data_IF_461798783323
#
_entry.id   IF_461798783323
#
_cell.length_a   1.000
_cell.length_b   1.000
_cell.length_c   1.000
_cell.angle_alpha   90.00
_cell.angle_beta   90.00
_cell.angle_gamma   90.00
#
_symmetry.space_group_name_H-M   'P 1'
#
loop_
_entity.id
_entity.type
_entity.pdbx_description
1 polymer ?
#
# COMPACT_ATOMS: atom_id res chain seq x y z
N UNK A 1 64.87 -44.08 -30.63
CA UNK A 1 63.70 -43.66 -31.52
C UNK A 1 62.64 -43.82 -31.11
N UNK A 2 62.12 -42.84 -31.08
CA UNK A 2 60.77 -42.69 -30.20
C UNK A 2 59.79 -41.96 -31.02
N UNK A 3 58.53 -42.61 -31.31
CA UNK A 3 57.63 -42.93 -31.87
C UNK A 3 56.63 -41.52 -30.94
N UNK A 4 56.07 -40.63 -31.43
CA UNK A 4 55.25 -39.69 -31.06
C UNK A 4 53.59 -39.72 -31.76
N UNK A 5 53.04 -40.76 -30.69
CA UNK A 5 51.70 -40.67 -31.44
C UNK A 5 50.85 -38.74 -31.20
N UNK A 6 50.59 -38.78 -31.73
CA UNK A 6 49.88 -37.62 -31.61
C UNK A 6 47.65 -38.18 -31.40
N UNK A 7 47.68 -38.22 -30.63
CA UNK A 7 45.81 -38.37 -30.71
C UNK A 7 44.86 -36.64 -30.78
N UNK A 8 44.38 -37.23 -32.19
CA UNK A 8 43.30 -35.98 -32.06
C UNK A 8 42.53 -36.12 -31.44
N UNK A 9 41.90 -35.13 -30.48
CA UNK A 9 40.74 -35.36 -29.66
C UNK A 9 39.52 -34.67 -30.84
N UNK A 10 38.49 -35.10 -31.39
CA UNK A 10 37.49 -34.34 -32.25
C UNK A 10 36.42 -33.76 -31.36
N UNK A 11 36.24 -32.39 -30.53
CA UNK A 11 35.67 -31.59 -30.05
C UNK A 11 34.37 -31.70 -30.98
N UNK A 12 33.43 -32.68 -30.18
CA UNK A 12 31.85 -33.15 -30.97
C UNK A 12 30.80 -31.64 -30.37
N UNK A 13 30.77 -30.53 -30.65
CA UNK A 13 29.91 -29.56 -30.28
C UNK A 13 28.50 -29.60 -30.16
N UNK A 14 27.92 -30.11 -29.25
CA UNK A 14 26.50 -30.44 -29.03
C UNK A 14 25.75 -29.73 -29.04
N UNK A 15 25.34 -28.56 -29.89
CA UNK A 15 24.29 -27.48 -29.52
C UNK A 15 22.92 -28.41 -29.08
N UNK A 16 23.08 -28.22 -28.00
CA UNK A 16 21.31 -28.13 -27.57
C UNK A 16 20.56 -26.88 -27.98
N UNK A 17 20.06 -26.96 -28.81
CA UNK A 17 18.40 -25.99 -29.33
C UNK A 17 17.69 -26.37 -27.67
N UNK A 18 17.89 -24.94 -26.90
CA UNK A 18 16.84 -24.97 -26.19
C UNK A 18 15.61 -24.77 -26.31
N UNK A 19 14.96 -25.54 -26.39
CA UNK A 19 13.40 -25.47 -27.05
C UNK A 19 12.70 -24.36 -25.79
N UNK A 20 12.30 -23.06 -25.92
CA UNK A 20 12.06 -22.42 -24.64
C UNK A 20 10.59 -23.47 -25.10
N UNK A 21 10.09 -24.25 -24.19
CA UNK A 21 8.45 -23.94 -24.15
C UNK A 21 7.82 -22.96 -23.28
N UNK A 22 6.88 -22.52 -23.89
CA UNK A 22 6.14 -21.78 -23.97
C UNK A 22 5.07 -21.92 -22.94
N UNK A 23 5.91 -21.56 -21.49
CA UNK A 23 4.85 -21.63 -20.07
C UNK A 23 3.60 -21.07 -20.49
N UNK A 24 2.56 -21.62 -20.88
CA UNK A 24 0.93 -21.07 -20.84
C UNK A 24 1.09 -20.41 -19.59
N UNK A 25 1.02 -19.04 -19.93
CA UNK A 25 0.46 -18.23 -18.67
C UNK A 25 -0.97 -18.56 -18.73
N UNK A 26 -1.45 -19.03 -17.38
CA UNK A 26 -2.29 -19.31 -17.20
C UNK A 26 -3.14 -17.54 -16.70
N UNK A 27 -4.08 -17.64 -17.70
CA UNK A 27 -4.50 -16.12 -17.49
C UNK A 27 -5.37 -15.99 -16.42
N UNK A 28 -5.10 -14.83 -15.66
CA UNK A 28 -5.31 -14.12 -14.60
C UNK A 28 -7.00 -14.89 -14.96
N UNK A 29 -8.12 -14.89 -13.83
CA UNK A 29 -9.14 -14.85 -14.12
C UNK A 29 -10.07 -12.93 -14.06
N UNK A 30 -10.85 -12.95 -14.92
CA UNK A 30 -11.78 -11.88 -15.80
C UNK A 30 -12.47 -11.61 -14.70
N UNK A 31 -12.58 -10.03 -13.52
CA UNK A 31 -13.68 -9.95 -12.87
C UNK A 31 -14.19 -9.55 -13.55
N UNK A 32 -15.76 -9.14 -13.04
CA UNK A 32 -16.34 -8.11 -13.60
C UNK A 32 -17.06 -7.19 -12.31
N UNK A 33 -16.87 -5.95 -12.55
CA UNK A 33 -17.59 -5.17 -11.53
C UNK A 33 -18.79 -5.48 -11.27
N UNK A 34 -19.35 -5.26 -9.94
CA UNK A 34 -20.71 -5.86 -9.15
C UNK A 34 -20.96 -4.59 -8.69
N UNK A 35 -21.61 -3.56 -9.49
CA UNK A 35 -21.88 -2.39 -8.92
C UNK A 35 -21.55 -0.98 -8.83
N UNK A 36 -21.16 0.04 -8.09
CA UNK A 36 -20.37 1.12 -8.40
C UNK A 36 -19.83 1.73 -7.40
N UNK A 37 -18.77 2.69 -7.39
CA UNK A 37 -18.08 2.87 -6.34
C UNK A 37 -18.46 3.77 -5.32
N UNK A 38 -18.83 2.71 -3.73
CA UNK A 38 -19.09 3.43 -2.58
C UNK A 38 -18.19 4.00 -1.74
N UNK A 39 -18.50 5.26 -1.08
CA UNK A 39 -17.18 6.30 -0.77
C UNK A 39 -17.73 5.86 1.02
N UNK A 40 -16.84 5.27 1.77
CA UNK A 40 -16.84 5.52 3.05
C UNK A 40 -16.32 6.82 4.02
N UNK A 41 -17.45 7.28 4.52
CA UNK A 41 -16.32 8.52 5.14
C UNK A 41 -16.07 7.95 6.84
N UNK A 42 -15.05 7.79 7.42
CA UNK A 42 -15.09 7.01 9.01
C UNK A 42 -13.54 8.32 10.13
N UNK A 43 -13.18 7.33 10.23
CA UNK A 43 -11.63 7.97 10.26
C UNK A 43 -10.27 8.32 9.47
N UNK A 44 -11.10 7.28 8.04
CA UNK A 44 -10.16 7.71 6.76
C UNK A 44 -11.23 7.28 5.78
N UNK A 45 -10.63 7.96 4.44
CA UNK A 45 -11.89 7.68 3.19
C UNK A 45 -11.44 6.67 2.43
N UNK A 46 -11.88 6.09 2.05
CA UNK A 46 -12.15 4.87 0.82
C UNK A 46 -13.40 4.74 0.07
N UNK A 47 -12.34 4.65 -1.00
CA UNK A 47 -13.45 4.24 -1.84
C UNK A 47 -13.14 2.75 -2.30
N UNK A 48 -14.78 2.00 -2.46
CA UNK A 48 -14.66 0.77 -2.36
C UNK A 48 -15.46 0.05 -3.74
N UNK A 49 -14.91 -0.49 -4.52
CA UNK A 49 -15.58 -1.41 -6.05
C UNK A 49 -15.39 -3.13 -5.49
N UNK A 50 -16.99 -3.47 -5.50
CA UNK A 50 -16.89 -4.98 -5.48
C UNK A 50 -16.90 -5.48 -6.95
N UNK A 51 -16.12 -6.59 -7.14
CA UNK A 51 -16.15 -7.87 -8.43
C UNK A 51 -16.62 -9.14 -8.06
N UNK A 52 -17.23 -9.65 -8.93
CA UNK A 52 -17.67 -10.78 -9.24
C UNK A 52 -16.83 -11.65 -10.32
N UNK A 53 -16.70 -12.92 -10.00
CA UNK A 53 -16.49 -14.28 -10.78
C UNK A 53 -17.07 -15.47 -11.03
N UNK A 54 -17.84 -15.90 -11.26
CA UNK A 54 -18.72 -16.49 -11.10
C UNK A 54 -19.41 -16.89 -9.71
N UNK A 55 -19.02 -17.84 -8.65
CA UNK A 55 -19.62 -17.87 -7.36
C UNK A 55 -18.92 -17.11 -6.34
N UNK A 56 -17.29 -16.12 -7.01
CA UNK A 56 -16.19 -15.98 -6.28
C UNK A 56 -16.91 -14.38 -5.67
N UNK A 57 -16.44 -13.38 -5.12
CA UNK A 57 -16.69 -12.08 -4.72
C UNK A 57 -15.29 -11.93 -4.46
N UNK A 58 -15.08 -10.14 -4.72
CA UNK A 58 -13.60 -9.88 -4.52
C UNK A 58 -14.08 -8.07 -3.99
N UNK A 59 -13.11 -7.93 -2.62
CA UNK A 59 -13.43 -6.05 -2.87
C UNK A 59 -12.22 -5.42 -3.07
N UNK A 60 -12.34 -4.49 -3.92
CA UNK A 60 -10.97 -3.63 -4.42
C UNK A 60 -11.57 -2.24 -3.79
N UNK A 61 -10.62 -1.64 -2.68
CA UNK A 61 -10.53 -0.47 -1.89
C UNK A 61 -9.19 0.21 -2.29
N UNK A 62 -9.54 1.83 -2.59
CA UNK A 62 -8.54 3.01 -2.26
C UNK A 62 -8.68 3.23 -1.20
N UNK A 63 -7.69 3.83 -0.09
CA UNK A 63 -7.95 4.39 0.47
C UNK A 63 -6.98 5.47 0.41
N UNK A 64 -7.35 7.30 0.72
CA UNK A 64 -5.94 8.04 0.45
C UNK A 64 -5.36 8.31 1.42
N UNK A 65 -3.89 8.83 1.42
CA UNK A 65 -3.64 9.37 2.57
C UNK A 65 -3.89 11.01 2.36
N UNK A 66 -4.35 11.34 3.61
CA UNK A 66 -5.02 12.90 3.41
C UNK A 66 -4.00 14.29 3.22
N UNK A 67 -2.87 13.86 3.60
CA UNK A 67 -1.79 14.32 3.92
C UNK A 67 -0.68 14.53 2.56
N UNK A 68 -0.58 12.98 2.19
CA UNK A 68 0.37 12.65 0.93
C UNK A 68 -0.21 12.68 -0.23
N UNK A 69 0.55 12.47 -1.29
CA UNK A 69 0.04 12.20 -3.14
C UNK A 69 0.43 10.41 -3.02
N UNK A 70 -0.23 9.48 -2.13
CA UNK A 70 -0.27 8.17 -1.85
C UNK A 70 -1.51 7.28 -1.15
N UNK A 71 -1.83 6.58 -2.18
CA UNK A 71 -3.25 5.82 -2.15
C UNK A 71 -2.96 4.22 -1.18
N UNK A 72 -3.69 3.33 -0.85
CA UNK A 72 -3.52 2.17 -0.27
C UNK A 72 -4.53 1.67 -0.71
N UNK A 73 -4.01 1.16 -1.81
CA UNK A 73 -4.94 -0.25 -2.43
C UNK A 73 -5.00 -1.78 -1.44
N UNK A 74 -6.49 -2.33 -1.41
CA UNK A 74 -6.70 -2.64 -0.79
C UNK A 74 -7.08 -4.14 -1.28
N UNK A 75 -7.00 -5.60 -1.73
CA UNK A 75 -7.92 -6.18 -2.28
C UNK A 75 -8.08 -7.37 -1.13
N UNK A 76 -9.38 -7.58 -1.19
CA UNK A 76 -9.98 -8.79 -0.01
C UNK A 76 -10.85 -10.30 -0.54
N UNK A 77 -10.15 -10.99 -0.68
CA UNK A 77 -10.52 -12.37 -1.58
C UNK A 77 -10.77 -13.72 -0.60
N UNK A 78 -11.66 -13.96 -0.88
CA UNK A 78 -11.78 -15.26 0.40
C UNK A 78 -10.89 -16.07 0.35
N UNK A 79 -10.88 -16.84 1.81
CA UNK A 79 -9.08 -17.88 2.12
C UNK A 79 -8.38 -16.96 2.96
N UNK A 80 -7.79 -17.88 3.34
CA UNK A 80 -6.84 -18.04 4.71
C UNK A 80 -5.34 -17.86 4.35
N UNK A 81 -4.56 -16.73 4.69
CA UNK A 81 -3.41 -16.59 4.76
C UNK A 81 -2.18 -16.03 5.91
N UNK A 82 -1.23 -16.39 5.71
CA UNK A 82 -0.08 -16.30 6.96
C UNK A 82 0.02 -14.60 6.68
N UNK A 83 0.57 -13.89 7.64
CA UNK A 83 1.37 -12.95 7.17
C UNK A 83 2.18 -12.68 6.51
N UNK A 84 2.61 -12.58 5.56
CA UNK A 84 3.65 -12.13 4.48
C UNK A 84 3.85 -10.85 3.75
N UNK A 85 4.76 -11.41 2.66
CA UNK A 85 5.12 -10.39 1.64
C UNK A 85 5.16 -11.01 0.11
N UNK A 86 3.77 -10.94 -0.49
CA UNK A 86 4.12 -11.45 -1.84
C UNK A 86 4.53 -10.53 -3.10
N UNK A 87 5.53 -11.42 -3.98
CA UNK A 87 5.59 -10.54 -4.85
C UNK A 87 4.90 -11.04 -6.19
N UNK A 88 4.28 -9.49 -6.63
CA UNK A 88 3.48 -9.69 -7.76
C UNK A 88 4.09 -8.83 -9.02
N UNK A 89 3.51 -8.62 -10.26
CA UNK A 89 3.88 -8.23 -11.08
C UNK A 89 2.59 -7.12 -11.53
N UNK A 90 2.56 -5.99 -11.36
CA UNK A 90 1.10 -4.88 -11.45
C UNK A 90 1.69 -4.65 -13.05
N UNK A 91 0.51 -4.50 -13.94
CA UNK A 91 0.40 -3.90 -15.43
C UNK A 91 -1.11 -3.02 -15.22
N UNK A 92 -0.80 -1.90 -15.68
CA UNK A 92 -1.24 -0.39 -16.01
C UNK A 92 -1.43 0.13 -16.95
N UNK A 93 -2.64 -0.13 -18.16
CA UNK A 93 -2.10 0.12 -19.50
C UNK A 93 -0.50 -0.68 -20.26
N UNK A 94 0.09 0.37 -20.24
CA UNK A 94 1.33 -0.45 -20.83
C UNK A 94 2.18 -0.63 -20.10
N UNK A 95 2.33 0.23 -19.00
CA UNK A 95 3.53 0.03 -17.88
C UNK A 95 3.34 -1.03 -16.87
N UNK A 96 4.28 -1.59 -16.55
CA UNK A 96 4.56 -2.81 -15.32
C UNK A 96 5.50 -2.15 -13.94
N UNK A 97 4.92 -2.80 -13.25
CA UNK A 97 5.68 -2.71 -11.78
C UNK A 97 5.85 -3.76 -10.91
N UNK A 98 6.95 -4.59 -11.24
CA UNK A 98 6.98 -5.26 -10.09
C UNK A 98 7.35 -4.91 -8.66
N UNK A 99 6.48 -5.32 -7.83
CA UNK A 99 6.28 -5.10 -6.19
C UNK A 99 6.07 -5.87 -5.52
N UNK A 100 6.18 -6.00 -4.11
CA UNK A 100 5.80 -6.78 -3.31
C UNK A 100 4.09 -6.32 -2.45
N UNK A 101 3.45 -7.07 -1.67
CA UNK A 101 1.81 -6.87 -1.60
C UNK A 101 2.13 -7.66 -0.36
N UNK A 102 1.29 -6.78 0.87
CA UNK A 102 1.47 -7.50 2.22
C UNK A 102 0.24 -8.21 2.24
N UNK A 103 0.46 -9.65 2.52
CA UNK A 103 -0.65 -10.67 2.75
C UNK A 103 -0.85 -11.15 4.24
N UNK A 104 -2.25 -11.26 4.52
CA UNK A 104 -2.70 -11.18 5.89
C UNK A 104 -3.92 -11.83 5.99
N UNK A 105 -4.42 -12.72 7.12
CA UNK A 105 -5.80 -12.84 7.53
C UNK A 105 -6.21 -12.05 8.27
N UNK A 106 -6.62 -11.03 8.81
CA UNK A 106 -6.96 -10.27 10.07
C UNK A 106 -8.29 -11.13 10.67
N UNK A 107 -7.81 -10.77 12.15
CA UNK A 107 -8.81 -11.73 13.03
C UNK A 107 -10.09 -10.92 12.73
N UNK A 108 -10.55 -9.19 12.40
CA UNK A 108 -11.77 -8.81 12.46
C UNK A 108 -12.08 -9.43 11.03
N UNK A 109 -11.25 -10.28 9.61
CA UNK A 109 -11.89 -10.18 8.65
C UNK A 109 -11.36 -12.11 8.54
N UNK A 110 -12.18 -12.82 9.52
CA UNK A 110 -11.50 -14.31 9.71
C UNK A 110 -12.18 -14.98 8.33
N UNK A 111 -11.63 -15.92 7.94
CA UNK A 111 -11.57 -16.89 6.20
C UNK A 111 -11.71 -15.59 5.04
N UNK A 112 -10.53 -14.31 5.33
CA UNK A 112 -10.65 -13.59 4.23
C UNK A 112 -8.81 -13.49 4.08
N UNK A 113 -8.60 -12.95 3.21
CA UNK A 113 -7.38 -12.66 2.66
C UNK A 113 -7.34 -11.38 2.20
N UNK A 114 -6.09 -10.50 2.65
CA UNK A 114 -6.35 -9.09 2.71
C UNK A 114 -5.14 -9.29 2.26
N UNK A 115 -4.81 -8.14 1.00
CA UNK A 115 -3.96 -8.18 -0.30
C UNK A 115 -3.31 -6.25 -0.07
N UNK A 116 -2.36 -5.53 0.49
CA UNK A 116 -2.15 -4.35 0.70
C UNK A 116 -1.22 -3.83 0.04
N UNK A 117 -0.67 -2.77 -1.05
CA UNK A 117 -0.08 -1.90 -1.69
C UNK A 117 -0.13 -0.37 -1.38
N UNK A 118 0.91 0.68 -1.87
CA UNK A 118 0.55 1.46 -2.05
C UNK A 118 0.83 1.90 -3.31
N UNK A 119 0.05 2.86 -4.01
CA UNK A 119 0.00 4.05 -5.17
C UNK A 119 0.15 5.43 -5.26
N UNK A 120 1.05 5.52 -6.17
CA UNK A 120 1.71 6.97 -6.32
C UNK A 120 0.33 7.81 -6.39
N UNK A 121 0.26 9.47 -6.21
CA UNK A 121 -0.81 10.04 -6.83
C UNK A 121 -0.95 9.80 -8.57
N UNK A 122 0.34 9.57 -9.54
CA UNK A 122 0.93 9.28 -10.56
C UNK A 122 0.39 7.97 -10.97
N UNK A 123 0.62 6.62 -10.26
CA UNK A 123 -0.14 5.73 -10.81
C UNK A 123 -1.19 5.38 -10.83
N UNK A 124 -1.71 6.24 -9.47
CA UNK A 124 -3.45 5.90 -9.25
C UNK A 124 -4.21 7.00 -10.67
N UNK A 125 -3.24 7.81 -11.28
CA UNK A 125 -3.63 8.57 -12.27
C UNK A 125 -3.21 7.81 -13.97
N UNK A 126 -2.68 6.79 -13.69
CA UNK A 126 -2.75 5.72 -14.69
C UNK A 126 -3.37 5.24 -15.19
N UNK A 127 -3.80 4.13 -13.69
CA UNK A 127 -5.09 3.02 -13.56
C UNK A 127 -6.43 3.88 -13.93
N UNK A 128 -6.34 5.50 -13.51
CA UNK A 128 -7.81 6.08 -13.96
C UNK A 128 -8.34 6.36 -15.75
N UNK A 129 -6.46 6.52 -16.26
CA UNK A 129 -6.86 6.74 -17.64
C UNK A 129 -6.63 5.13 -18.02
N UNK A 130 -6.40 4.14 -17.99
CA UNK A 130 -5.79 2.77 -18.46
C UNK A 130 -7.53 2.09 -18.00
N UNK A 131 -8.07 2.30 -17.08
CA UNK A 131 -9.41 2.00 -16.84
C UNK A 131 -9.28 0.29 -16.45
N UNK A 132 -8.13 -0.15 -16.19
CA UNK A 132 -8.07 -1.83 -16.08
C UNK A 132 -6.47 -1.57 -15.03
N UNK A 133 -6.40 -3.00 -14.38
CA UNK A 133 -4.91 -3.48 -13.42
C UNK A 133 -5.41 -4.89 -13.61
N UNK A 134 -4.13 -5.46 -13.80
CA UNK A 134 -3.99 -6.75 -14.12
C UNK A 134 -2.95 -6.84 -12.67
N UNK A 135 -2.74 -7.56 -12.13
CA UNK A 135 -2.18 -8.55 -10.99
C UNK A 135 -1.47 -9.59 -11.04
N UNK A 136 -0.44 -10.43 -11.21
CA UNK A 136 0.36 -11.63 -11.41
C UNK A 136 1.10 -11.63 -10.50
N UNK A 137 0.82 -13.07 -9.60
CA UNK A 137 1.99 -13.61 -8.84
C UNK A 137 1.22 -14.82 -8.56
N UNK A 138 1.94 -15.44 -7.79
CA UNK A 138 1.87 -16.53 -7.21
C UNK A 138 0.55 -16.73 -6.15
N UNK A 139 0.26 -16.64 -5.37
CA UNK A 139 -0.33 -16.08 -4.31
C UNK A 139 -1.90 -15.26 -4.56
N UNK A 140 -1.56 -14.51 -5.88
CA UNK A 140 -2.61 -13.29 -6.48
C UNK A 140 -2.65 -13.03 -7.96
N UNK A 141 -3.66 -13.28 -8.86
CA UNK A 141 -4.07 -13.11 -9.91
C UNK A 141 -5.27 -12.10 -10.24
N UNK A 142 -5.43 -11.46 -10.74
CA UNK A 142 -6.26 -10.84 -10.92
C UNK A 142 -6.23 -9.86 -12.13
N UNK A 143 -7.51 -9.34 -12.89
CA UNK A 143 -7.79 -8.52 -14.16
C UNK A 143 -9.11 -7.77 -14.04
N UNK A 144 -8.66 -6.52 -13.96
CA UNK A 144 -10.07 -6.02 -12.96
C UNK A 144 -10.15 -4.97 -14.19
N UNK A 145 -11.39 -4.23 -14.47
CA UNK A 145 -11.89 -3.01 -14.89
C UNK A 145 -12.13 -2.39 -14.36
N UNK A 146 -12.36 -0.64 -14.45
CA UNK A 146 -12.99 -0.24 -13.69
C UNK A 146 -13.59 0.93 -14.81
N UNK A 147 -14.68 0.99 -13.97
CA UNK A 147 -15.37 2.42 -14.09
C UNK A 147 -15.86 3.76 -13.19
N UNK A 148 -15.85 5.06 -13.61
CA UNK A 148 -16.26 6.23 -12.75
C UNK A 148 -14.60 6.23 -12.21
N UNK A 149 -13.76 5.88 -11.82
CA UNK A 149 -12.61 6.16 -10.64
C UNK A 149 -12.65 7.60 -10.94
N UNK A 150 -12.07 8.12 -11.78
CA UNK A 150 -12.34 9.78 -11.61
C UNK A 150 -13.32 9.94 -11.00
N UNK A 151 -14.28 10.12 -10.69
CA UNK A 151 -15.44 10.28 -10.36
C UNK A 151 -15.29 10.00 -8.57
N UNK A 152 -14.83 8.82 -8.09
CA UNK A 152 -14.44 8.08 -6.63
C UNK A 152 -12.83 9.12 -6.25
N UNK A 153 -12.00 8.99 -6.72
CA UNK A 153 -11.13 10.24 -6.65
C UNK A 153 -11.62 11.35 -6.32
N UNK A 154 -12.42 11.91 -7.14
CA UNK A 154 -13.02 13.31 -6.66
C UNK A 154 -13.26 13.37 -5.39
N UNK A 155 -14.38 12.25 -5.20
CA UNK A 155 -15.24 12.28 -3.71
C UNK A 155 -14.21 11.39 -2.52
N UNK A 156 -13.02 11.13 -2.96
CA UNK A 156 -12.34 10.85 -2.00
C UNK A 156 -11.36 11.82 -1.30
N UNK A 157 -11.02 12.96 -2.34
CA UNK A 157 -10.42 14.26 -2.36
C UNK A 157 -11.33 15.21 -1.27
N UNK A 158 -12.44 15.24 -1.34
CA UNK A 158 -13.71 15.93 -0.66
C UNK A 158 -13.97 15.31 0.83
N UNK A 159 -13.19 14.24 0.84
CA UNK A 159 -13.51 13.15 2.00
C UNK A 159 -12.64 13.77 2.82
N UNK A 160 -10.93 14.02 2.21
CA UNK A 160 -9.80 14.22 2.80
C UNK A 160 -9.61 15.87 3.44
N UNK A 161 -10.48 16.51 2.55
CA UNK A 161 -10.45 17.93 3.00
C UNK A 161 -11.78 18.28 4.17
N UNK A 162 -12.47 17.47 4.45
CA UNK A 162 -13.30 17.13 5.02
C UNK A 162 -12.74 16.50 6.70
N UNK A 163 -11.95 15.91 6.28
CA UNK A 163 -11.20 14.81 7.17
C UNK A 163 -10.30 15.62 7.87
N UNK A 164 -9.48 16.27 7.42
CA UNK A 164 -8.49 17.42 7.17
C UNK A 164 -8.61 18.76 8.88
N UNK A 165 -10.16 18.89 8.22
CA UNK A 165 -10.68 20.21 8.78
C UNK A 165 -11.58 19.45 10.16
N UNK A 166 -11.68 17.90 10.08
CA UNK A 166 -11.85 17.72 11.66
C UNK A 166 -10.64 17.29 12.46
N UNK A 167 -9.46 17.05 11.97
CA UNK A 167 -8.30 17.34 12.59
C UNK A 167 -7.94 18.73 13.13
N UNK A 168 -8.48 19.85 12.97
CA UNK A 168 -8.37 21.24 13.15
C UNK A 168 -7.44 22.06 11.90
N UNK A 169 -7.46 21.27 10.56
CA UNK A 169 -6.54 21.68 9.66
C UNK A 169 -7.85 22.28 8.98
N UNK A 170 -8.47 23.47 8.80
CA UNK A 170 -9.73 23.89 8.30
C UNK A 170 -9.38 24.43 7.00
N UNK A 171 -10.23 24.80 5.91
CA UNK A 171 -9.97 24.89 4.56
C UNK A 171 -9.25 26.36 4.71
N UNK A 172 -8.49 27.42 4.93
CA UNK A 172 -7.84 28.42 4.84
C UNK A 172 -6.21 27.76 5.32
N UNK A 173 -5.78 26.55 5.90
CA UNK A 173 -5.30 26.14 6.22
C UNK A 173 -4.61 25.55 5.10
N UNK A 174 -5.81 24.83 4.87
CA UNK A 174 -5.98 23.77 3.29
C UNK A 174 -5.47 24.69 2.33
N UNK A 175 -5.95 25.69 2.19
CA UNK A 175 -5.68 26.86 0.73
C UNK A 175 -4.37 27.50 1.02
N UNK A 176 -3.55 27.80 1.92
CA UNK A 176 -2.06 27.95 2.24
C UNK A 176 -1.06 27.10 1.84
N UNK A 177 -1.45 25.86 2.04
CA UNK A 177 -0.61 24.64 2.50
C UNK A 177 -0.16 24.61 0.97
N UNK A 178 0.85 24.09 0.65
CA UNK A 178 1.79 23.45 -0.25
C UNK A 178 2.25 22.09 -0.49
N UNK A 179 2.97 21.58 0.74
CA UNK A 179 3.87 20.46 1.16
C UNK A 179 3.38 20.50 2.54
N UNK A 180 2.81 18.95 3.12
CA UNK A 180 2.92 18.16 3.86
C UNK A 180 3.69 18.10 4.65
N UNK A 181 3.88 17.84 5.89
CA UNK A 181 5.38 17.32 6.22
C UNK A 181 5.82 15.87 6.17
N UNK A 182 6.44 15.78 6.26
CA UNK A 182 7.24 14.41 5.76
C UNK A 182 8.77 14.09 6.94
N UNK A 183 8.62 12.84 6.49
CA UNK A 183 10.03 11.98 7.62
C UNK A 183 11.41 12.11 6.94
N UNK A 184 12.46 12.73 7.18
CA UNK A 184 13.29 12.72 6.53
C UNK A 184 13.98 11.30 7.05
N UNK A 185 13.95 11.15 8.47
CA UNK A 185 15.08 10.02 9.05
C UNK A 185 13.88 9.27 10.09
N UNK A 186 13.89 8.28 9.84
CA UNK A 186 13.16 7.43 11.36
C UNK A 186 13.86 6.18 11.78
N UNK A 187 14.44 6.25 12.39
CA UNK A 187 14.83 4.78 13.42
C UNK A 187 14.36 4.25 14.25
N UNK A 188 13.75 3.14 13.71
CA UNK A 188 12.38 2.42 14.19
C UNK A 188 12.61 1.33 13.67
N UNK A 189 13.04 -0.17 15.03
CA UNK A 189 13.43 -1.10 14.49
C UNK A 189 12.50 -2.23 15.47
N UNK A 190 12.73 -3.55 14.85
CA UNK A 190 12.04 -4.93 15.79
C UNK A 190 12.36 -4.62 17.36
N UNK A 191 13.54 -4.22 18.18
CA UNK A 191 13.40 -3.35 18.96
C UNK A 191 12.85 -2.49 19.46
N UNK A 192 12.24 -1.99 18.98
CA UNK A 192 11.09 -0.87 19.46
C UNK A 192 9.69 -1.72 19.85
N UNK A 193 9.42 -3.28 19.21
CA UNK A 193 8.45 -3.73 19.94
C UNK A 193 7.93 -3.98 20.78
N UNK A 194 6.95 -3.98 21.63
CA UNK A 194 6.72 -3.75 22.82
C UNK A 194 6.17 -5.41 23.60
N UNK A 195 7.58 -5.42 24.51
CA UNK A 195 7.85 -6.91 25.09
C UNK A 195 6.57 -8.09 25.12
N UNK A 196 5.30 -7.15 26.20
CA UNK A 196 4.58 -8.09 26.09
C UNK A 196 3.42 -8.25 24.63
N UNK A 197 3.47 -7.48 23.79
CA UNK A 197 3.03 -7.57 22.74
C UNK A 197 3.67 -8.90 21.84
N UNK A 198 5.05 -8.73 21.98
CA UNK A 198 5.86 -9.54 21.09
C UNK A 198 5.18 -11.20 21.50
N UNK A 199 5.03 -11.61 23.52
CA UNK A 199 5.30 -12.39 23.67
C UNK A 199 3.60 -13.21 23.58
N UNK A 200 2.91 -12.37 23.19
CA UNK A 200 1.57 -12.72 22.58
C UNK A 200 1.23 -12.86 21.37
N UNK A 201 2.56 -12.55 20.16
CA UNK A 201 2.05 -12.65 19.12
C UNK A 201 0.69 -11.36 18.54
N UNK A 202 0.53 -10.56 19.44
CA UNK A 202 -0.05 -9.41 19.15
C UNK A 202 0.98 -8.48 18.14
N UNK A 203 -0.43 -8.53 16.61
CA UNK A 203 -0.25 -8.12 14.97
C UNK A 203 -1.31 -7.17 15.25
N UNK A 204 -0.83 -5.95 14.64
CA UNK A 204 -2.05 -5.24 13.92
C UNK A 204 -1.70 -3.67 13.33
N UNK A 205 -2.78 -3.16 12.56
CA UNK A 205 -2.34 -1.53 12.16
C UNK A 205 -2.97 -0.88 12.87
N UNK A 206 -1.85 0.26 13.01
CA UNK A 206 -2.50 1.34 13.70
C UNK A 206 -2.37 2.62 12.27
N UNK A 207 -3.66 2.94 12.57
CA UNK A 207 -3.71 4.23 11.78
C UNK A 207 -3.92 5.85 12.55
N UNK A 208 -3.58 6.93 12.29
CA UNK A 208 -3.75 7.64 13.29
C UNK A 208 -3.14 9.10 12.10
N UNK A 209 -2.98 10.35 13.21
CA UNK A 209 -2.42 11.52 12.60
C UNK A 209 -1.56 12.00 14.05
N UNK A 210 -0.72 13.34 13.84
CA UNK A 210 -0.06 14.02 14.97
C UNK A 210 0.30 15.37 13.91
N UNK A 211 0.31 16.27 14.73
CA UNK A 211 0.66 17.25 14.28
C UNK A 211 2.14 17.31 14.44
N UNK A 212 2.58 17.69 12.89
CA UNK A 212 4.35 18.50 12.83
C UNK A 212 4.49 19.81 12.69
N UNK A 213 4.82 20.92 13.79
CA UNK A 213 5.00 22.14 14.15
C UNK A 213 6.19 22.99 13.26
N UNK A 214 5.75 23.81 13.01
CA UNK A 214 6.98 24.68 12.07
C UNK A 214 8.32 24.59 12.46
N UNK A 215 8.28 24.42 13.92
CA UNK A 215 10.02 23.39 14.50
C UNK A 215 10.28 22.55 14.13
N UNK A 216 9.35 21.62 13.34
CA UNK A 216 9.75 19.90 13.12
C UNK A 216 9.29 19.19 14.22
N UNK A 217 8.80 20.04 15.12
CA UNK A 217 8.55 18.37 16.48
C UNK A 217 6.85 17.87 16.02
N UNK A 218 6.83 16.86 16.23
CA UNK A 218 5.95 16.09 16.40
C UNK A 218 5.05 16.19 18.14
N UNK A 219 3.53 16.66 17.89
CA UNK A 219 2.72 16.78 18.91
C UNK A 219 1.59 15.92 18.89
N UNK A 220 0.85 15.96 19.60
CA UNK A 220 -0.86 15.87 19.53
C UNK A 220 -1.19 14.75 18.34
N UNK A 221 -0.29 13.35 19.32
CA UNK A 221 -0.93 11.93 18.21
C UNK A 221 -2.30 11.04 18.63
N UNK A 222 -3.04 11.12 17.68
CA UNK A 222 -4.42 10.15 17.80
C UNK A 222 -4.71 9.09 17.09
N UNK A 223 -4.91 8.05 17.60
CA UNK A 223 -5.00 7.23 16.93
C UNK A 223 -6.41 6.88 16.72
N UNK A 224 -6.94 6.83 15.12
CA UNK A 224 -7.60 7.12 14.28
C UNK A 224 -8.34 4.95 14.48
N UNK A 225 -7.75 4.34 14.32
CA UNK A 225 -7.85 2.83 14.21
C UNK A 225 -6.84 2.14 15.25
N UNK A 226 -7.35 1.56 15.97
CA UNK A 226 -6.72 0.62 17.05
C UNK A 226 -6.38 -0.38 16.37
N UNK A 227 -4.83 -1.28 16.52
CA UNK A 227 -4.49 -2.47 16.12
C UNK A 227 -5.23 -3.74 16.95
N UNK A 228 -6.31 -3.47 18.01
CA UNK A 228 -6.92 -3.59 18.87
C UNK A 228 -5.90 -3.99 20.11
N UNK A 229 -4.79 -3.67 20.26
CA UNK A 229 -3.98 -4.06 21.23
C UNK A 229 -3.54 -2.29 21.87
N UNK A 230 -3.87 -1.69 23.05
CA UNK A 230 -3.63 -0.40 23.73
C UNK A 230 -2.03 -0.14 23.80
N UNK A 231 -1.38 -1.29 23.92
CA UNK A 231 0.48 -1.39 23.88
C UNK A 231 0.70 -0.84 22.50
N UNK A 232 0.24 -1.93 21.52
CA UNK A 232 0.57 -0.97 20.05
C UNK A 232 0.02 -0.05 19.85
N UNK A 233 -0.89 0.57 20.22
CA UNK A 233 -1.25 1.58 19.90
C UNK A 233 -0.82 2.87 20.20
N UNK A 234 -0.30 2.65 21.95
CA UNK A 234 0.23 3.34 22.32
C UNK A 234 1.97 3.61 21.93
N UNK A 235 2.44 2.64 21.63
CA UNK A 235 4.00 2.50 21.44
C UNK A 235 3.77 3.24 20.09
N UNK A 236 3.13 2.94 18.92
CA UNK A 236 3.20 4.06 18.00
C UNK A 236 3.57 5.32 17.64
N UNK A 237 2.52 6.05 18.74
CA UNK A 237 2.17 7.31 18.94
C UNK A 237 3.77 7.86 19.63
N UNK A 238 3.96 7.26 20.46
CA UNK A 238 5.40 7.45 21.55
C UNK A 238 6.11 7.28 20.43
N UNK A 239 6.83 6.17 19.55
CA UNK A 239 7.68 5.99 18.34
C UNK A 239 7.85 7.49 17.34
N UNK A 240 6.50 7.75 16.94
CA UNK A 240 6.89 8.85 15.74
C UNK A 240 6.86 10.31 16.35
N UNK A 241 6.16 10.36 17.61
CA UNK A 241 6.59 11.42 18.65
C UNK A 241 7.97 11.60 18.37
N UNK A 242 8.71 10.71 18.89
CA UNK A 242 10.11 11.14 19.16
C UNK A 242 11.15 10.21 18.22
N UNK A 243 11.26 9.71 17.78
CA UNK A 243 11.81 9.11 17.00
C UNK A 243 12.55 9.56 15.03
N UNK A 244 11.40 9.86 14.71
CA UNK A 244 11.62 10.60 13.41
C UNK A 244 12.06 12.14 13.42
N UNK A 245 12.63 12.17 12.20
CA UNK A 245 12.99 13.54 12.08
C UNK A 245 12.32 14.16 10.73
N UNK A 246 11.47 15.04 11.40
CA UNK A 246 10.75 15.45 10.47
C UNK A 246 10.78 16.77 9.86
N UNK A 247 10.16 16.94 8.31
CA UNK A 247 10.74 18.03 7.40
C UNK A 247 9.47 18.55 7.67
N UNK A 248 8.72 20.15 7.87
CA UNK A 248 7.47 20.61 8.55
C UNK A 248 7.02 20.80 7.39
N UNK A 249 5.59 21.17 7.22
CA UNK A 249 4.71 22.30 5.85
C UNK A 249 5.23 22.90 5.32
N UNK A 250 5.14 23.41 4.30
CA UNK A 250 5.53 24.66 4.19
C UNK A 250 3.89 25.51 3.15
N UNK A 251 3.88 26.56 3.47
CA UNK A 251 3.05 27.13 2.87
C UNK A 251 3.63 27.87 1.33
N UNK A 252 2.70 28.48 0.85
CA UNK A 252 2.60 29.04 -1.12
C UNK A 252 3.93 29.64 -1.10
N UNK A 253 4.15 30.47 0.26
CA UNK A 253 5.45 31.11 0.46
C UNK A 253 6.67 30.67 0.45
N UNK A 254 6.67 29.34 1.00
CA UNK A 254 7.89 28.50 1.52
C UNK A 254 7.98 28.88 2.75
N UNK A 255 7.16 29.44 3.54
CA UNK A 255 7.61 29.38 4.69
C UNK A 255 7.02 28.18 6.13
N UNK A 256 7.70 27.83 6.85
CA UNK A 256 7.22 26.38 7.81
C UNK A 256 6.04 26.92 8.63
N UNK A 257 5.54 26.00 8.42
CA UNK A 257 3.85 26.00 9.09
C UNK A 257 3.72 24.12 9.71
N UNK A 258 2.67 24.59 11.08
CA UNK A 258 2.46 23.92 11.44
C UNK A 258 1.13 22.61 10.43
N UNK A 259 1.38 21.56 10.82
CA UNK A 259 -0.14 20.78 9.88
C UNK A 259 0.31 19.35 10.16
N UNK A 260 -0.92 18.27 10.14
CA UNK A 260 -0.88 17.14 10.72
C UNK A 260 -0.31 16.07 9.70
N UNK A 261 0.52 15.13 10.32
CA UNK A 261 0.84 13.89 9.27
C UNK A 261 0.34 12.76 9.84
N UNK A 262 -0.35 12.44 8.70
CA UNK A 262 -1.00 11.25 8.69
C UNK A 262 -0.11 9.97 8.68
N UNK A 263 -0.43 9.03 9.53
CA UNK A 263 0.54 7.64 9.12
C UNK A 263 -0.41 6.00 9.66
N UNK A 264 0.49 5.30 8.86
CA UNK A 264 0.36 3.83 9.00
C UNK A 264 0.93 3.08 9.85
N UNK A 265 0.86 2.70 10.59
CA UNK A 265 1.61 1.93 11.21
C UNK A 265 1.54 -0.05 11.50
N UNK A 266 2.54 -0.69 11.14
CA UNK A 266 1.46 -1.99 11.04
C UNK A 266 2.76 -2.87 12.09
N UNK A 267 2.27 -3.35 12.42
CA UNK A 267 2.79 -4.27 13.62
C UNK A 267 3.27 -5.68 13.04
N UNK A 268 3.81 -6.45 12.58
CA UNK A 268 4.05 -7.80 12.32
C UNK A 268 5.39 -8.99 13.33
#
# INVERSE_FOLDING_TARGET
MTRSSRASIAIVTMSALLASVPTAAVSAPFWQAAGTWSIQQGNHCVAELRFAHKSDQLRFAIESDPTKPLYYVTVVTDGDAEFGWTKVDIAIGTKRLATRLIQITPSKLPHHTVYKWGFSDEQLGELEAAGRIQVGGEDLRLDLSFQGLTSARAKLRECDSALLARWGFGPEQQARIAHFPTIVKAEITDSDYPSPAARRGSIGDVNGYLTVGADAKASDCHVLDSSGWAELDTQSCQLLMQRPQYKPATDKAGNAMAAPYYFQFIWH
#
